data_IF_833832659471
#
_entry.id   IF_833832659471
#
_cell.length_a   1.000
_cell.length_b   1.000
_cell.length_c   1.000
_cell.angle_alpha   90.00
_cell.angle_beta   90.00
_cell.angle_gamma   90.00
#
_symmetry.space_group_name_H-M   'P 1'
#
loop_
_entity.id
_entity.type
_entity.pdbx_description
1 polymer ?
#
# COMPACT_ATOMS: atom_id res chain seq x y z
N UNK A 1 8.49 5.16 -2.21
CA UNK A 1 8.61 3.34 -1.70
C UNK A 1 7.60 2.50 -0.96
N UNK A 2 7.18 3.39 0.30
CA UNK A 2 6.31 2.81 1.07
C UNK A 2 5.09 1.98 0.76
N UNK A 3 4.40 2.64 -0.24
CA UNK A 3 2.88 1.78 -1.06
C UNK A 3 3.39 1.41 -2.21
N UNK A 4 4.60 1.67 -3.23
CA UNK A 4 4.92 1.32 -4.15
C UNK A 4 5.39 -0.23 -4.12
N UNK A 5 5.54 -1.16 -2.82
CA UNK A 5 6.14 -2.01 -2.71
C UNK A 5 4.76 -3.38 -2.32
N UNK A 6 2.98 -2.64 -2.73
CA UNK A 6 2.07 -3.03 -2.62
C UNK A 6 1.76 -3.33 -3.95
N UNK A 7 2.43 -2.72 -4.79
CA UNK A 7 1.58 -3.17 -5.95
C UNK A 7 1.77 -4.50 -7.06
N UNK A 8 2.99 -4.15 -6.74
CA UNK A 8 3.21 -5.97 -7.64
C UNK A 8 3.17 -7.24 -6.56
N UNK A 9 3.68 -7.34 -5.37
CA UNK A 9 4.13 -8.53 -4.43
C UNK A 9 2.62 -8.78 -4.10
N UNK A 10 1.62 -7.87 -3.74
CA UNK A 10 0.24 -8.38 -2.89
C UNK A 10 -0.74 -9.37 -4.11
N UNK A 11 -0.45 -8.88 -5.34
CA UNK A 11 -1.17 -9.54 -6.65
C UNK A 11 -0.73 -10.52 -7.29
N UNK A 12 0.86 -10.89 -7.41
CA UNK A 12 1.59 -11.93 -8.15
C UNK A 12 2.17 -12.44 -6.83
N UNK A 13 2.68 -13.86 -7.24
CA UNK A 13 3.22 -14.84 -6.45
C UNK A 13 4.51 -15.11 -6.73
N UNK A 14 4.71 -14.61 -8.12
CA UNK A 14 6.11 -14.16 -8.36
C UNK A 14 7.14 -12.86 -8.17
N UNK A 15 6.11 -12.53 -6.84
CA UNK A 15 6.80 -10.83 -6.23
C UNK A 15 7.28 -11.56 -5.24
N UNK A 16 7.33 -12.54 -4.34
CA UNK A 16 7.92 -13.15 -3.60
C UNK A 16 8.97 -14.06 -4.05
N UNK A 17 9.82 -14.45 -3.25
CA UNK A 17 10.73 -15.55 -3.70
C UNK A 17 10.16 -16.97 -2.97
N UNK A 18 9.01 -17.01 -2.53
CA UNK A 18 7.84 -18.32 -2.01
C UNK A 18 6.94 -17.69 -1.05
N UNK A 19 5.84 -18.80 -1.65
CA UNK A 19 4.40 -18.65 -0.79
C UNK A 19 3.62 -17.97 -1.91
N UNK A 20 1.98 -17.73 -1.10
CA UNK A 20 0.88 -16.89 -1.87
C UNK A 20 1.29 -15.51 -1.50
N UNK A 21 1.06 -15.26 -2.26
CA UNK A 21 0.69 -12.76 -1.66
C UNK A 21 0.38 -12.73 -0.38
N UNK A 22 -1.14 -13.55 -0.02
CA UNK A 22 -1.67 -13.32 1.36
C UNK A 22 -0.74 -13.61 2.54
N UNK A 23 0.55 -14.26 2.42
CA UNK A 23 1.48 -14.42 3.50
C UNK A 23 2.48 -13.61 3.84
N UNK A 24 2.19 -13.05 3.22
CA UNK A 24 3.53 -11.90 3.15
C UNK A 24 3.16 -10.60 3.85
N UNK A 25 1.77 -10.78 3.99
CA UNK A 25 1.37 -9.09 4.65
C UNK A 25 0.61 -9.14 5.81
N UNK A 26 1.08 -8.88 6.89
CA UNK A 26 1.23 -8.78 8.51
C UNK A 26 -0.31 -7.62 8.52
N UNK A 27 -0.74 -7.97 9.75
CA UNK A 27 -1.35 -6.97 10.26
C UNK A 27 -0.89 -5.36 10.36
N UNK A 28 0.80 -5.48 10.67
CA UNK A 28 1.26 -3.99 10.64
C UNK A 28 1.53 -3.67 9.63
N UNK A 29 1.65 -3.83 8.55
CA UNK A 29 1.99 -3.44 7.18
C UNK A 29 0.83 -3.14 6.08
N UNK A 30 -0.16 -4.28 6.68
CA UNK A 30 -1.51 -3.79 6.31
C UNK A 30 -1.75 -2.72 6.90
N UNK A 31 -1.94 -2.37 8.33
CA UNK A 31 -2.47 -0.83 9.06
C UNK A 31 -1.03 0.39 8.78
N UNK A 32 0.22 0.17 8.40
CA UNK A 32 0.97 1.30 8.01
C UNK A 32 0.93 1.60 6.45
N UNK A 33 0.37 0.80 5.59
CA UNK A 33 -0.10 1.10 4.42
C UNK A 33 -1.66 1.63 3.76
N UNK A 34 -2.52 1.46 5.04
CA UNK A 34 -3.62 2.38 5.16
C UNK A 34 -3.55 3.63 5.38
N UNK A 35 -2.29 3.75 6.42
CA UNK A 35 -2.48 5.06 7.08
C UNK A 35 -1.50 6.07 6.23
N UNK A 36 -0.74 5.43 5.26
CA UNK A 36 -0.13 6.41 4.27
C UNK A 36 -1.28 6.04 3.05
N UNK A 37 -1.66 5.47 2.73
CA UNK A 37 -2.73 5.58 1.78
C UNK A 37 -3.64 6.96 2.02
N UNK A 38 -4.27 6.63 3.48
CA UNK A 38 -5.02 7.92 3.83
C UNK A 38 -4.30 9.40 3.57
N UNK A 39 -3.02 9.51 4.21
CA UNK A 39 -2.13 10.85 3.93
C UNK A 39 -1.71 11.50 2.62
N UNK A 40 -1.82 10.60 1.91
CA UNK A 40 -1.57 11.15 0.31
C UNK A 40 -2.97 11.51 -0.24
N UNK A 41 -4.36 11.04 0.15
CA UNK A 41 -5.84 11.36 -0.02
C UNK A 41 -6.30 12.46 0.22
N UNK A 42 -5.74 12.94 1.79
CA UNK A 42 -5.90 14.21 2.52
C UNK A 42 -5.33 14.94 1.99
N UNK A 43 -3.79 14.76 1.31
CA UNK A 43 -3.18 16.10 0.83
C UNK A 43 -3.91 16.40 -0.36
N UNK A 44 -4.22 15.17 -1.46
CA UNK A 44 -5.06 15.62 -2.86
C UNK A 44 -5.82 16.33 -2.65
N UNK A 45 -6.83 15.92 -1.27
CA UNK A 45 -8.10 16.98 -1.18
C UNK A 45 -8.03 17.95 -0.70
N UNK A 46 -6.58 18.31 0.01
CA UNK A 46 -6.17 19.98 0.22
C UNK A 46 -6.26 20.52 -1.03
N UNK A 47 -5.27 19.97 -1.74
CA UNK A 47 -5.30 20.87 -2.95
C UNK A 47 -6.00 20.69 -4.12
N UNK A 48 -6.88 20.02 -4.02
CA UNK A 48 -8.09 19.83 -4.94
C UNK A 48 -9.23 20.94 -4.48
N UNK A 49 -9.28 20.89 -3.03
CA UNK A 49 -10.36 22.24 -2.14
C UNK A 49 -10.03 23.13 -2.67
N UNK A 50 -8.70 24.18 -2.58
CA UNK A 50 -8.54 25.04 -3.32
C UNK A 50 -8.25 25.40 -4.31
N UNK A 51 -9.15 24.86 -5.65
CA UNK A 51 -9.32 25.38 -6.73
C UNK A 51 -10.39 25.57 -7.27
#
# INVERSE_FOLDING_TARGET
MALDNFYVPSRYPNGHPEGAPFEHFGKLQSSEALTHAGAILDFVRAEMAGS
#
